data_IF_277262931781
#
_entry.id   IF_277262931781
#
_cell.length_a   1.000
_cell.length_b   1.000
_cell.length_c   1.000
_cell.angle_alpha   90.00
_cell.angle_beta   90.00
_cell.angle_gamma   90.00
#
_symmetry.space_group_name_H-M   'P 1'
#
loop_
_entity.id
_entity.type
_entity.pdbx_description
1 polymer ?
#
# COMPACT_ATOMS: atom_id res chain seq x y z
N UNK A 1 -0.28 24.42 -38.14
CA UNK A 1 -0.17 23.73 -37.13
C UNK A 1 -1.19 23.35 -35.91
N UNK A 2 -0.84 21.91 -36.52
CA UNK A 2 -2.11 21.10 -36.41
C UNK A 2 -1.48 20.60 -34.97
N UNK A 3 -2.25 20.98 -34.14
CA UNK A 3 -2.55 20.00 -32.71
C UNK A 3 -2.62 18.39 -32.87
N UNK A 4 -1.01 17.85 -32.52
CA UNK A 4 -1.48 16.59 -32.25
C UNK A 4 -2.45 15.90 -31.02
N UNK A 5 -3.56 15.64 -31.41
CA UNK A 5 -4.29 14.93 -30.25
C UNK A 5 -3.81 13.79 -30.20
N UNK A 6 -3.13 13.85 -28.89
CA UNK A 6 -2.32 12.78 -28.36
C UNK A 6 -3.58 12.06 -28.15
N UNK A 7 -3.91 10.19 -28.54
CA UNK A 7 -5.11 9.65 -28.79
C UNK A 7 -5.11 8.95 -27.22
N UNK A 8 -5.90 9.30 -26.41
CA UNK A 8 -6.24 9.15 -24.78
C UNK A 8 -5.73 7.57 -24.78
N UNK A 9 -4.69 7.05 -23.55
CA UNK A 9 -4.76 5.59 -23.51
C UNK A 9 -5.82 4.79 -23.49
N UNK A 10 -6.22 3.42 -25.03
CA UNK A 10 -6.96 2.87 -24.55
C UNK A 10 -6.75 2.29 -23.25
N UNK A 11 -7.85 2.13 -22.72
CA UNK A 11 -8.60 1.64 -21.50
C UNK A 11 -8.27 -0.20 -21.65
N UNK A 12 -7.55 -0.49 -20.71
CA UNK A 12 -7.26 -2.09 -20.99
C UNK A 12 -8.53 -2.75 -20.19
N UNK A 13 -9.15 -3.95 -20.47
CA UNK A 13 -9.91 -4.47 -19.94
C UNK A 13 -9.59 -4.96 -18.11
N UNK A 14 -8.35 -5.02 -17.85
CA UNK A 14 -7.86 -5.44 -16.42
C UNK A 14 -7.57 -3.96 -15.84
N UNK A 15 -8.08 -2.62 -16.41
CA UNK A 15 -8.03 -1.26 -15.48
C UNK A 15 -9.24 -1.27 -14.82
N UNK A 16 -9.81 -1.19 -13.35
CA UNK A 16 -10.36 -1.16 -12.65
C UNK A 16 -10.86 0.16 -12.06
N UNK A 17 -11.77 0.69 -12.76
CA UNK A 17 -12.02 2.29 -11.79
C UNK A 17 -12.32 2.33 -10.51
N UNK A 18 -11.66 3.58 -10.01
CA UNK A 18 -10.81 3.81 -8.65
C UNK A 18 -12.07 4.34 -7.93
N UNK A 19 -11.86 5.93 -9.15
CA UNK A 19 -12.53 7.07 -8.59
C UNK A 19 -11.79 8.28 -9.87
N UNK A 20 -12.24 9.40 -9.05
CA UNK A 20 -11.84 10.76 -9.54
C UNK A 20 -10.34 11.05 -9.07
N UNK A 21 -9.24 11.26 -9.65
CA UNK A 21 -8.11 11.90 -9.15
C UNK A 21 -8.33 13.05 -7.78
N UNK A 22 -9.12 14.16 -8.54
CA UNK A 22 -9.44 15.17 -7.62
C UNK A 22 -10.09 14.47 -5.82
N UNK A 23 -10.69 13.71 -5.95
CA UNK A 23 -11.89 13.26 -5.05
C UNK A 23 -10.65 12.49 -4.19
N UNK A 24 -9.58 11.61 -4.56
CA UNK A 24 -8.57 10.38 -3.96
C UNK A 24 -7.65 11.53 -3.33
N UNK A 25 -7.43 12.98 -4.17
CA UNK A 25 -6.40 13.43 -3.50
C UNK A 25 -6.89 13.97 -2.40
N UNK A 26 -8.20 14.62 -2.27
CA UNK A 26 -9.10 15.26 -1.18
C UNK A 26 -8.97 14.27 -0.01
N UNK A 27 -9.35 13.20 -0.31
CA UNK A 27 -9.29 12.14 0.60
C UNK A 27 -8.17 12.10 0.75
N UNK A 28 -7.01 11.82 0.58
CA UNK A 28 -5.90 11.23 0.26
C UNK A 28 -5.45 9.92 0.53
N UNK A 29 -6.33 9.12 0.73
CA UNK A 29 -6.41 7.97 0.52
C UNK A 29 -7.95 6.91 0.43
N UNK A 30 -8.16 6.29 -0.62
CA UNK A 30 -10.16 5.34 -0.72
C UNK A 30 -9.27 4.51 -0.38
N UNK A 31 -10.16 2.79 -0.09
CA UNK A 31 -9.88 1.70 -0.16
C UNK A 31 -11.29 1.11 -1.32
N UNK A 32 -10.85 0.21 -1.74
CA UNK A 32 -11.81 -0.41 -3.36
C UNK A 32 -11.69 -1.73 -2.85
N UNK A 33 -12.48 -2.98 -3.35
CA UNK A 33 -12.79 -4.26 -3.52
C UNK A 33 -12.47 -4.49 -4.84
N UNK A 34 -11.24 -4.82 -5.66
CA UNK A 34 -10.88 -4.64 -6.83
C UNK A 34 -11.20 -6.14 -7.81
N UNK A 35 -12.33 -6.17 -9.13
CA UNK A 35 -11.99 -7.27 -9.18
C UNK A 35 -13.10 -8.82 -8.30
N UNK A 36 -13.74 -7.86 -7.29
CA UNK A 36 -14.57 -8.92 -6.74
C UNK A 36 -13.69 -9.35 -5.58
N UNK A 37 -12.12 -9.35 -5.54
CA UNK A 37 -11.34 -10.55 -4.88
C UNK A 37 -10.31 -10.16 -4.08
N UNK A 38 -10.32 -8.87 -4.64
CA UNK A 38 -8.88 -8.28 -3.77
C UNK A 38 -9.18 -6.83 -3.30
N UNK A 39 -8.86 -6.83 -1.80
CA UNK A 39 -9.34 -5.33 -0.81
C UNK A 39 -7.81 -4.54 -1.32
N UNK A 40 -7.55 -3.44 -2.07
CA UNK A 40 -6.56 -2.40 -2.23
C UNK A 40 -7.06 -1.23 -1.52
N UNK A 41 -6.04 -0.83 -0.90
CA UNK A 41 -5.44 0.91 -0.14
C UNK A 41 -5.21 1.77 -1.61
N UNK A 42 -5.79 2.51 -1.97
CA UNK A 42 -5.19 3.69 -3.10
C UNK A 42 -4.66 4.90 -2.21
N UNK A 43 -3.52 5.64 -2.11
CA UNK A 43 -3.12 6.31 -1.33
C UNK A 43 -2.39 7.71 -2.46
N UNK A 44 -2.55 8.69 -2.13
CA UNK A 44 -2.10 10.15 -2.48
C UNK A 44 -1.49 10.79 -1.45
N UNK A 45 0.17 10.60 -1.66
CA UNK A 45 1.02 11.13 -1.11
C UNK A 45 2.29 11.76 -2.14
N UNK A 46 2.87 12.83 -1.97
CA UNK A 46 3.27 13.90 -2.17
C UNK A 46 3.86 13.76 -3.69
N UNK A 47 2.37 13.89 -4.38
CA UNK A 47 2.05 14.43 -5.64
C UNK A 47 1.98 12.87 -6.53
N UNK A 48 2.02 11.65 -5.77
CA UNK A 48 1.92 9.96 -6.62
C UNK A 48 0.91 9.82 -6.02
N UNK A 49 0.29 8.54 -6.48
CA UNK A 49 -0.65 7.28 -6.09
C UNK A 49 0.13 6.46 -6.12
N UNK A 50 -0.19 5.40 -4.67
CA UNK A 50 -0.03 4.31 -4.54
C UNK A 50 -0.99 3.63 -4.80
N UNK A 51 -0.89 1.89 -4.84
CA UNK A 51 -1.60 1.01 -4.59
C UNK A 51 -1.46 -0.43 -4.15
N UNK A 52 -1.74 -0.73 -2.71
CA UNK A 52 -1.21 -2.23 -2.54
C UNK A 52 -2.84 -2.09 -1.97
N UNK A 53 -2.26 -3.83 -1.34
CA UNK A 53 -3.23 -4.69 -0.44
C UNK A 53 -3.45 -3.76 1.10
N UNK A 54 -4.74 -3.63 1.35
CA UNK A 54 -5.73 -3.43 2.28
C UNK A 54 -4.50 -3.18 3.86
N UNK A 55 -4.56 -5.11 3.90
CA UNK A 55 -4.59 -5.77 4.67
C UNK A 55 -2.86 -5.79 5.13
N UNK A 56 -2.25 -5.35 6.07
CA UNK A 56 -1.06 -5.60 6.71
C UNK A 56 -0.47 -6.73 6.80
N UNK A 57 0.22 -7.46 5.80
CA UNK A 57 1.45 -8.66 5.88
C UNK A 57 1.17 -9.81 7.45
N UNK A 58 1.87 -8.45 7.87
CA UNK A 58 2.17 -8.97 9.51
C UNK A 58 1.31 -9.46 10.14
N UNK A 59 -0.04 -8.96 10.38
CA UNK A 59 -1.08 -9.75 10.91
C UNK A 59 -2.53 -9.43 10.16
N UNK A 60 -2.86 -8.71 9.26
CA UNK A 60 -3.89 -7.69 8.97
C UNK A 60 -4.42 -6.89 9.52
N UNK A 61 -3.40 -6.35 9.80
CA UNK A 61 -3.91 -4.75 10.14
C UNK A 61 -4.35 -3.59 8.97
N UNK A 62 -5.30 -2.87 9.28
CA UNK A 62 -5.62 -2.26 8.31
C UNK A 62 -4.90 -0.54 8.19
N UNK A 63 -4.27 -0.78 7.10
CA UNK A 63 -2.64 0.18 6.58
C UNK A 63 -3.96 1.27 6.43
N UNK A 64 -4.92 1.53 6.02
CA UNK A 64 -5.69 2.61 5.81
C UNK A 64 -5.61 3.56 6.93
N UNK A 65 -5.72 2.88 8.15
CA UNK A 65 -5.43 3.71 9.40
C UNK A 65 -3.92 3.57 9.70
N UNK A 66 -2.64 4.00 8.70
CA UNK A 66 -1.32 3.94 8.83
C UNK A 66 -1.22 5.09 8.70
N UNK A 67 -0.14 5.98 9.42
CA UNK A 67 0.39 7.11 9.23
C UNK A 67 1.59 6.64 7.79
N UNK A 68 1.74 7.90 7.26
CA UNK A 68 2.70 8.07 6.03
C UNK A 68 3.88 8.41 6.77
N UNK A 69 5.16 7.93 6.54
CA UNK A 69 6.10 8.75 7.24
C UNK A 69 7.30 8.27 6.40
N UNK A 70 8.38 8.81 5.87
CA UNK A 70 9.71 8.67 5.31
C UNK A 70 10.90 7.88 6.47
N UNK A 71 11.59 6.67 6.06
CA UNK A 71 12.03 5.75 6.33
C UNK A 71 13.07 6.01 4.81
N UNK A 72 14.82 5.67 5.48
CA UNK A 72 15.43 5.58 4.22
C UNK A 72 15.48 6.26 3.03
N UNK A 73 14.62 7.59 3.16
CA UNK A 73 14.38 8.34 1.89
C UNK A 73 13.58 7.82 0.83
N UNK A 74 12.78 6.66 1.24
CA UNK A 74 11.20 5.92 1.20
C UNK A 74 10.41 6.41 1.74
N UNK A 75 9.38 6.85 1.27
CA UNK A 75 7.66 6.84 2.05
C UNK A 75 6.99 5.58 2.08
N UNK A 76 6.64 5.31 3.49
CA UNK A 76 6.25 4.14 3.91
C UNK A 76 4.99 4.29 4.75
N UNK A 77 4.16 3.53 4.48
CA UNK A 77 3.10 3.34 5.68
C UNK A 77 3.62 2.65 6.74
N UNK A 78 2.90 3.01 7.77
CA UNK A 78 3.20 2.67 9.51
C UNK A 78 1.93 1.82 9.43
N UNK A 79 1.92 0.64 9.65
CA UNK A 79 1.13 -0.60 10.18
C UNK A 79 0.44 0.29 11.90
N UNK A 80 -0.72 0.50 12.01
CA UNK A 80 -1.07 1.10 13.09
C UNK A 80 -1.16 0.03 14.36
N UNK A 81 -1.19 -1.47 13.89
CA UNK A 81 -1.13 -2.11 15.19
C UNK A 81 0.12 -2.22 15.55
N UNK A 82 1.21 -2.74 14.66
CA UNK A 82 2.89 -3.27 15.13
C UNK A 82 3.81 -2.08 14.62
N UNK A 83 3.38 -1.21 13.92
CA UNK A 83 4.42 0.07 13.52
C UNK A 83 5.66 -1.02 12.48
N UNK A 84 4.48 -1.52 11.63
CA UNK A 84 5.96 -2.55 10.50
C UNK A 84 5.52 -1.22 9.47
N UNK A 85 7.00 -0.58 8.98
CA UNK A 85 7.28 0.09 7.92
C UNK A 85 6.96 -0.32 6.75
N UNK A 86 6.18 -0.16 5.81
CA UNK A 86 6.02 -0.83 4.54
C UNK A 86 6.19 0.09 2.98
N UNK A 87 7.16 0.19 2.35
CA UNK A 87 7.19 1.34 1.21
C UNK A 87 6.08 1.05 0.51
N UNK A 88 5.91 2.02 0.33
CA UNK A 88 4.56 2.91 -0.42
C UNK A 88 4.78 2.35 -1.86
N UNK A 89 5.84 2.03 -3.09
CA UNK A 89 6.08 2.32 -4.19
C UNK A 89 6.51 0.55 -4.42
N UNK A 90 6.72 0.15 -3.27
CA UNK A 90 7.50 -1.49 -3.64
C UNK A 90 6.26 -2.44 -2.74
N UNK A 91 6.48 -1.99 -1.57
CA UNK A 91 5.87 -2.93 -0.72
C UNK A 91 6.71 -3.80 0.33
N UNK A 92 7.66 -3.05 0.48
CA UNK A 92 9.16 -3.94 1.29
C UNK A 92 9.01 -3.75 2.59
N UNK A 93 9.06 -4.90 3.27
CA UNK A 93 9.25 -3.95 5.11
C UNK A 93 10.45 -3.95 5.55
N UNK A 94 10.67 -2.25 5.93
CA UNK A 94 11.59 -1.85 6.73
C UNK A 94 11.92 -2.42 7.88
N UNK A 95 13.54 -2.32 8.25
CA UNK A 95 13.63 -2.23 9.32
C UNK A 95 14.86 -1.96 10.07
N UNK A 96 15.02 -1.62 11.19
CA UNK A 96 16.35 -1.18 11.39
C UNK A 96 17.10 -2.46 12.15
N UNK A 97 18.50 -2.26 11.59
CA UNK A 97 19.49 -3.50 12.09
C UNK A 97 20.64 -2.98 12.69
N UNK A 98 21.25 -3.84 13.85
CA UNK A 98 22.58 -3.51 14.36
C UNK A 98 23.15 -4.18 13.94
N UNK A 99 24.53 -3.63 13.03
CA UNK A 99 25.56 -4.77 12.36
C UNK A 99 26.28 -5.37 13.26
N UNK A 100 26.74 -4.99 14.58
CA UNK A 100 27.76 -5.52 15.17
C UNK A 100 27.09 -4.98 16.74
N UNK A 101 26.12 -5.58 17.47
CA UNK A 101 25.73 -5.34 19.08
C UNK A 101 26.94 -5.12 20.23
N UNK A 102 28.43 -5.76 19.73
CA UNK A 102 29.37 -5.68 20.79
C UNK A 102 29.92 -4.60 20.83
N UNK A 103 30.00 -3.31 19.93
CA UNK A 103 30.49 -2.70 19.39
C UNK A 103 29.60 -0.98 19.85
N UNK A 104 29.98 -0.16 20.63
CA UNK A 104 30.11 1.03 20.71
C UNK A 104 30.20 2.40 20.06
N UNK A 105 29.52 3.67 20.02
CA UNK A 105 28.25 3.39 19.83
C UNK A 105 27.53 2.40 18.71
N UNK A 106 26.27 2.01 19.12
CA UNK A 106 25.59 1.06 18.19
C UNK A 106 25.43 1.84 16.50
N UNK A 107 25.79 0.82 15.55
CA UNK A 107 25.47 1.45 14.29
C UNK A 107 24.72 0.75 13.61
N UNK A 108 23.44 1.75 13.89
CA UNK A 108 22.10 1.38 12.66
C UNK A 108 21.80 1.34 11.78
N UNK A 109 21.58 0.36 10.97
CA UNK A 109 21.65 0.72 9.42
C UNK A 109 20.17 0.56 8.91
N UNK A 110 19.36 0.73 7.87
CA UNK A 110 17.97 0.49 7.35
C UNK A 110 18.08 -0.57 6.50
N UNK A 111 17.52 -1.66 6.84
CA UNK A 111 17.27 -2.75 5.59
C UNK A 111 16.47 -3.01 5.42
N UNK A 112 16.19 -3.72 4.50
CA UNK A 112 15.02 -4.73 4.04
C UNK A 112 14.48 -6.00 3.87
N UNK A 113 13.02 -6.85 4.31
CA UNK A 113 13.35 -7.85 4.38
C UNK A 113 12.48 -8.59 3.11
N UNK A 114 13.08 -7.41 1.98
CA UNK A 114 12.49 -7.99 0.61
C UNK A 114 10.48 -7.60 0.32
N UNK A 115 10.19 -7.51 -0.46
CA UNK A 115 8.36 -7.25 -0.82
C UNK A 115 7.48 -8.43 -0.03
N UNK A 116 6.69 -7.66 0.85
CA UNK A 116 5.67 -8.43 2.12
C UNK A 116 4.61 -7.93 1.54
N UNK A 117 4.37 -6.70 1.21
CA UNK A 117 3.30 -5.89 0.54
C UNK A 117 2.81 -5.85 -1.12
N UNK A 118 1.77 -7.00 -1.43
CA UNK A 118 1.44 -6.34 -2.82
C UNK A 118 1.13 -5.63 -2.77
N UNK A 119 1.96 -4.81 -3.99
CA UNK A 119 1.62 -3.40 -4.71
C UNK A 119 0.80 -3.61 -6.13
N UNK A 120 0.44 -2.15 -6.42
CA UNK A 120 -0.53 -2.84 -7.91
C UNK A 120 -0.35 -1.47 -8.67
N UNK A 121 -0.40 -1.91 -9.81
CA UNK A 121 -0.13 -0.48 -10.76
C UNK A 121 -1.36 0.42 -10.62
N UNK A 122 -1.39 1.54 -11.19
CA UNK A 122 -1.92 2.58 -10.82
C UNK A 122 -1.90 3.18 -11.93
N UNK A 123 -2.87 3.65 -13.03
CA UNK A 123 -3.02 4.39 -14.23
C UNK A 123 -4.19 5.60 -14.34
N UNK A 124 -3.41 6.72 -14.51
CA UNK A 124 -4.51 7.50 -14.29
C UNK A 124 -4.70 7.95 -15.94
N UNK A 125 -6.16 8.18 -16.24
CA UNK A 125 -6.14 8.70 -18.10
C UNK A 125 -7.67 9.69 -17.27
N UNK A 126 -7.38 10.90 -18.07
CA UNK A 126 -8.64 11.65 -18.26
C UNK A 126 -8.73 12.53 -17.05
N UNK A 127 -8.24 11.86 -16.08
CA UNK A 127 -8.42 12.72 -14.36
C UNK A 127 -9.13 11.10 -13.72
N UNK A 128 -9.06 10.60 -14.19
CA UNK A 128 -9.61 8.99 -13.49
C UNK A 128 -8.95 8.54 -13.18
N UNK A 129 -8.99 7.71 -11.95
CA UNK A 129 -7.75 7.00 -11.78
C UNK A 129 -8.36 5.18 -11.48
N UNK A 130 -7.21 4.09 -12.17
CA UNK A 130 -7.59 2.77 -12.24
C UNK A 130 -6.52 2.33 -11.58
N UNK A 131 -6.88 1.24 -11.05
CA UNK A 131 -5.89 -0.41 -10.74
C UNK A 131 -5.70 -1.56 -11.31
N UNK A 132 -4.50 -1.61 -11.76
CA UNK A 132 -4.67 -2.85 -12.56
C UNK A 132 -3.62 -3.73 -11.43
N UNK A 133 -4.67 -4.79 -11.01
CA UNK A 133 -4.23 -6.03 -10.20
C UNK A 133 -2.64 -6.27 -10.41
N UNK A 134 -2.03 -6.33 -9.50
CA UNK A 134 -0.46 -7.49 -9.41
C UNK A 134 -0.67 -8.96 -9.34
N UNK A 135 -1.22 -10.02 -10.96
CA UNK A 135 -1.20 -11.02 -11.16
C UNK A 135 -0.10 -12.39 -11.01
N UNK A 136 0.91 -11.69 -10.78
CA UNK A 136 2.35 -12.40 -10.54
C UNK A 136 1.83 -13.62 -9.60
N UNK A 137 2.14 -14.77 -10.10
CA UNK A 137 2.11 -15.92 -9.29
C UNK A 137 2.98 -16.10 -8.29
N UNK A 138 4.11 -15.58 -7.73
CA UNK A 138 4.81 -15.49 -6.69
C UNK A 138 3.81 -15.18 -5.42
N UNK A 139 4.00 -15.89 -4.58
CA UNK A 139 3.24 -15.75 -3.19
C UNK A 139 3.92 -14.13 -2.20
N UNK A 140 2.89 -13.54 -1.64
CA UNK A 140 3.88 -12.42 -1.22
C UNK A 140 2.74 -12.50 0.34
N UNK A 141 3.45 -12.32 1.57
CA UNK A 141 2.84 -12.52 3.03
C UNK A 141 1.28 -12.06 2.74
N UNK A 142 1.17 -10.77 1.87
CA UNK A 142 -0.17 -10.30 2.12
C UNK A 142 -1.39 -10.62 1.95
N UNK A 143 -1.23 -12.16 0.87
CA UNK A 143 -1.93 -12.23 -0.15
C UNK A 143 -3.19 -13.36 0.84
N UNK A 144 -2.09 -13.72 2.10
CA UNK A 144 -3.22 -15.00 3.16
C UNK A 144 -4.15 -13.77 3.84
N UNK A 145 -4.05 -12.46 3.95
CA UNK A 145 -4.73 -11.53 4.21
C UNK A 145 -6.50 -10.94 3.16
N UNK A 146 -6.00 -11.69 1.79
CA UNK A 146 -7.34 -11.36 0.66
C UNK A 146 -8.04 -12.33 0.79
N UNK A 147 -8.47 -12.76 1.38
CA UNK A 147 -9.54 -13.77 1.92
C UNK A 147 -11.08 -13.57 2.67
N UNK A 148 -12.41 -13.93 1.98
CA UNK A 148 -13.36 -13.69 2.52
C UNK A 148 -13.58 -14.28 4.11
N UNK A 149 -12.50 -14.55 4.85
CA UNK A 149 -12.38 -14.58 6.26
C UNK A 149 -12.15 -13.29 6.86
N UNK A 150 -11.19 -12.47 6.35
CA UNK A 150 -10.46 -11.27 6.22
C UNK A 150 -11.00 -10.40 5.57
N UNK A 151 -11.98 -10.21 4.78
CA UNK A 151 -13.26 -9.30 4.18
C UNK A 151 -14.08 -9.28 5.38
N UNK A 152 -14.56 -10.17 5.92
CA UNK A 152 -16.54 -9.96 6.48
C UNK A 152 -15.75 -9.64 8.25
N UNK A 153 -14.66 -9.58 8.03
CA UNK A 153 -14.50 -8.97 9.96
C UNK A 153 -14.29 -7.82 9.17
N UNK A 154 -15.57 -6.92 10.35
CA UNK A 154 -15.84 -5.07 10.41
C UNK A 154 -14.72 -4.51 10.29
N UNK A 155 -14.73 -3.73 9.68
CA UNK A 155 -13.55 -2.35 9.92
C UNK A 155 -13.64 -1.92 11.44
N UNK A 156 -15.05 -2.06 12.00
CA UNK A 156 -15.39 -1.56 13.82
C UNK A 156 -14.49 -2.83 14.16
N UNK A 157 -14.38 -3.90 14.08
CA UNK A 157 -14.59 -4.80 14.87
C UNK A 157 -13.04 -5.33 15.69
N UNK A 158 -12.00 -4.79 15.28
CA UNK A 158 -10.55 -4.92 15.85
C UNK A 158 -10.36 -4.61 17.05
N UNK A 159 -9.84 -5.24 18.14
CA UNK A 159 -9.67 -4.75 19.25
C UNK A 159 -8.31 -3.53 19.82
N UNK A 160 -8.85 -2.71 20.23
CA UNK A 160 -8.27 -1.21 20.52
C UNK A 160 -7.03 -2.01 21.50
N UNK A 161 -5.67 -1.77 20.62
CA UNK A 161 -4.65 -2.21 21.40
C UNK A 161 -4.41 -1.36 22.84
N UNK A 162 -4.37 -2.48 24.20
CA UNK A 162 -4.25 -1.69 25.41
C UNK A 162 -2.89 -1.73 25.01
N UNK A 163 -1.82 -0.35 25.27
CA UNK A 163 -0.92 -0.29 25.97
C UNK A 163 -0.03 -1.38 26.51
N UNK A 164 0.92 -2.16 26.39
CA UNK A 164 1.36 -3.06 27.58
C UNK A 164 1.88 -1.97 28.26
N UNK A 165 1.81 -2.33 29.53
CA UNK A 165 2.14 -1.55 30.75
C UNK A 165 3.52 -1.80 31.37
#
# INVERSE_FOLDING_TARGET
MSSEEENPPALSPDMHFIGKKADIVKAGRVTKLVNGCRDVLVVYHQGELYAMDLRCYHAGGLLHNGDIEEFNGRPCIVCPWHKYKITLGEGEGLYQAVDNPTIRPLKIQWRSKGVKQRTHKVTEVSGDVYVTLNDSSEAIESDVYQTEKYRTASLDALPKHKPKT
#
